data_IF_153186268346
#
_entry.id   IF_153186268346
#
_cell.length_a   1.000
_cell.length_b   1.000
_cell.length_c   1.000
_cell.angle_alpha   90.00
_cell.angle_beta   90.00
_cell.angle_gamma   90.00
#
_symmetry.space_group_name_H-M   'P 1'
#
loop_
_entity.id
_entity.type
_entity.pdbx_description
1 polymer ?
#
# COMPACT_ATOMS: atom_id res chain seq x y z
N UNK A 1 9.97 4.97 -21.10
CA UNK A 1 8.65 6.20 -21.69
C UNK A 1 7.55 5.66 -21.66
N UNK A 2 7.55 4.51 -22.64
CA UNK A 2 6.29 3.84 -23.23
C UNK A 2 5.21 3.49 -21.59
N UNK A 3 5.55 2.71 -20.98
CA UNK A 3 4.67 2.07 -19.94
C UNK A 3 4.27 3.51 -18.74
N UNK A 4 4.99 4.26 -18.28
CA UNK A 4 5.00 5.88 -17.59
C UNK A 4 3.65 6.33 -18.25
N UNK A 5 3.82 6.74 -20.03
CA UNK A 5 3.02 7.13 -20.73
C UNK A 5 1.49 6.72 -20.77
N UNK A 6 1.43 4.98 -20.75
CA UNK A 6 -0.26 3.99 -20.61
C UNK A 6 -0.09 4.47 -18.96
N UNK A 7 0.43 4.25 -17.88
CA UNK A 7 -0.15 4.28 -16.83
C UNK A 7 -0.37 5.70 -16.36
N UNK A 8 -0.20 7.49 -17.20
CA UNK A 8 -0.68 8.43 -17.21
C UNK A 8 -1.99 8.40 -18.11
N UNK A 9 -2.11 7.21 -18.93
CA UNK A 9 -3.47 7.49 -19.73
C UNK A 9 -4.54 7.18 -18.77
N UNK A 10 -4.10 5.63 -18.33
CA UNK A 10 -5.26 5.16 -17.17
C UNK A 10 -5.82 6.41 -16.05
N UNK A 11 -4.82 7.47 -15.86
CA UNK A 11 -5.11 8.34 -14.71
C UNK A 11 -5.53 9.23 -15.30
N UNK A 12 -5.29 9.41 -16.60
CA UNK A 12 -6.38 10.89 -17.19
C UNK A 12 -8.07 10.22 -17.48
N UNK A 13 -8.40 9.10 -17.27
CA UNK A 13 -9.60 8.54 -17.57
C UNK A 13 -10.21 8.89 -16.47
N UNK A 14 -9.96 8.63 -15.28
CA UNK A 14 -10.23 9.26 -13.78
C UNK A 14 -10.25 11.22 -13.97
N UNK A 15 -8.96 11.45 -13.88
CA UNK A 15 -8.57 12.82 -13.15
C UNK A 15 -7.92 13.30 -15.15
N UNK A 16 -9.19 13.98 -15.82
CA UNK A 16 -8.03 14.58 -16.99
C UNK A 16 -7.25 15.82 -16.76
N UNK A 17 -6.29 16.02 -17.71
CA UNK A 17 -5.18 16.54 -17.40
C UNK A 17 -3.90 16.58 -16.23
N UNK A 18 -4.09 15.58 -15.21
CA UNK A 18 -3.39 14.78 -14.59
C UNK A 18 -1.98 14.19 -14.84
N UNK A 19 -1.12 14.35 -14.85
CA UNK A 19 0.21 13.76 -15.24
C UNK A 19 0.77 13.41 -13.83
N UNK A 20 1.62 11.90 -14.61
CA UNK A 20 2.54 11.73 -13.55
C UNK A 20 4.45 11.91 -13.37
N UNK A 21 4.42 12.11 -12.03
CA UNK A 21 6.04 12.50 -12.16
C UNK A 21 6.50 11.05 -11.07
N UNK A 22 8.38 11.16 -11.23
CA UNK A 22 8.70 9.99 -10.57
C UNK A 22 9.20 10.63 -9.38
N UNK A 23 9.21 10.37 -8.62
CA UNK A 23 9.36 11.04 -6.62
C UNK A 23 10.08 10.43 -6.11
N UNK A 24 11.39 10.44 -5.21
CA UNK A 24 11.57 10.38 -4.30
C UNK A 24 10.58 10.02 -2.97
N UNK A 25 10.86 9.07 -2.28
CA UNK A 25 10.10 8.68 -1.09
C UNK A 25 10.84 9.03 -0.01
N UNK A 26 10.56 10.21 1.08
CA UNK A 26 11.52 9.88 2.27
C UNK A 26 11.39 9.24 3.04
N UNK A 27 12.32 8.70 4.07
CA UNK A 27 12.30 7.64 5.06
C UNK A 27 12.07 5.94 5.07
N UNK A 28 12.38 6.39 3.37
CA UNK A 28 12.56 4.58 2.67
C UNK A 28 13.67 3.80 2.49
N UNK A 29 13.89 3.41 1.52
CA UNK A 29 15.24 2.88 0.96
C UNK A 29 15.10 3.43 -0.07
N UNK A 30 15.43 4.61 -0.19
CA UNK A 30 15.51 5.46 -1.51
C UNK A 30 14.08 5.03 -2.48
N UNK A 31 13.01 4.51 -2.14
CA UNK A 31 11.94 4.01 -3.51
C UNK A 31 11.68 5.37 -4.12
N UNK A 32 11.49 5.27 -5.28
CA UNK A 32 11.18 6.40 -6.30
C UNK A 32 9.51 5.37 -6.69
N UNK A 33 8.74 6.73 -6.56
CA UNK A 33 7.33 5.79 -7.06
C UNK A 33 6.92 7.15 -8.17
N UNK A 34 6.15 6.83 -9.30
CA UNK A 34 5.25 7.67 -9.85
C UNK A 34 3.82 7.56 -9.84
N UNK A 35 3.70 8.75 -9.24
CA UNK A 35 3.06 9.55 -8.51
C UNK A 35 2.19 10.71 -9.17
N UNK A 36 1.32 11.50 -8.98
CA UNK A 36 0.31 13.01 -9.78
C UNK A 36 1.68 13.54 -9.44
N UNK A 37 1.54 14.14 -10.10
CA UNK A 37 2.01 15.86 -10.12
C UNK A 37 1.66 16.67 -9.00
N UNK A 38 2.32 17.48 -7.90
CA UNK A 38 1.90 19.08 -7.40
C UNK A 38 1.43 19.69 -8.10
N UNK A 39 1.87 19.83 -9.27
CA UNK A 39 0.75 20.86 -10.06
C UNK A 39 -0.47 20.71 -10.39
N UNK A 40 -1.27 19.48 -10.34
CA UNK A 40 -2.23 19.20 -10.36
C UNK A 40 -3.14 20.00 -9.77
N UNK A 41 -4.44 20.88 -10.24
CA UNK A 41 -4.91 21.85 -9.73
C UNK A 41 -5.95 21.47 -8.70
N UNK A 42 -5.75 21.92 -7.67
CA UNK A 42 -6.90 21.68 -6.44
C UNK A 42 -7.90 22.23 -6.56
N UNK A 43 -8.32 23.12 -7.51
CA UNK A 43 -9.75 23.66 -7.69
C UNK A 43 -10.72 22.69 -7.81
N UNK A 44 -12.24 22.65 -7.05
CA UNK A 44 -13.20 22.27 -7.46
C UNK A 44 -13.22 21.58 -9.09
N UNK A 45 -13.52 19.94 -9.24
CA UNK A 45 -13.55 19.11 -10.24
C UNK A 45 -15.44 19.53 -10.56
N UNK A 46 -15.02 19.48 -12.05
CA UNK A 46 -16.48 19.54 -12.61
C UNK A 46 -17.06 18.50 -12.06
N UNK A 47 -18.51 18.46 -12.36
CA UNK A 47 -19.45 17.30 -12.15
C UNK A 47 -18.97 16.11 -12.80
N UNK A 48 -18.55 16.09 -13.60
CA UNK A 48 -18.14 14.36 -15.07
C UNK A 48 -16.46 14.12 -14.13
N UNK A 49 -16.08 14.99 -13.94
CA UNK A 49 -14.87 14.49 -13.23
C UNK A 49 -14.83 14.02 -12.20
N UNK A 50 -15.83 14.19 -10.94
CA UNK A 50 -15.93 14.24 -9.92
C UNK A 50 -16.88 12.59 -9.91
N UNK A 51 -17.74 12.48 -11.08
CA UNK A 51 -18.52 11.44 -11.02
C UNK A 51 -17.34 9.86 -11.28
N UNK A 52 -16.01 10.06 -12.68
CA UNK A 52 -15.12 9.47 -12.48
C UNK A 52 -14.34 9.27 -11.29
N UNK A 53 -14.15 10.17 -10.38
CA UNK A 53 -13.47 9.88 -9.03
C UNK A 53 -14.37 9.22 -8.40
N UNK A 54 -15.53 9.22 -7.72
CA UNK A 54 -16.05 8.61 -7.07
C UNK A 54 -16.29 6.84 -7.72
N UNK A 55 -16.52 7.05 -8.80
CA UNK A 55 -16.62 5.40 -9.68
C UNK A 55 -16.07 4.36 -9.31
N UNK A 56 -14.24 5.74 -10.11
CA UNK A 56 -12.92 4.50 -10.10
C UNK A 56 -11.72 5.44 -9.49
N UNK A 57 -11.79 5.79 -7.96
CA UNK A 57 -10.96 6.57 -8.12
C UNK A 57 -9.56 6.08 -7.89
N UNK A 58 -8.39 7.17 -8.93
CA UNK A 58 -6.83 6.30 -8.69
C UNK A 58 -6.24 6.56 -7.48
N UNK A 59 -6.62 5.92 -6.50
CA UNK A 59 -5.67 5.68 -5.35
C UNK A 59 -4.55 5.59 -5.53
N UNK A 60 -3.87 4.72 -6.62
CA UNK A 60 -2.42 4.15 -7.01
C UNK A 60 -1.84 5.40 -7.39
N UNK A 61 -2.68 6.40 -7.73
CA UNK A 61 -1.50 7.67 -7.99
C UNK A 61 -1.41 8.33 -7.03
N UNK A 62 -1.38 8.03 -5.53
CA UNK A 62 -0.69 9.07 -4.40
C UNK A 62 -0.21 7.56 -3.70
N UNK A 63 0.93 7.81 -2.62
CA UNK A 63 1.58 7.01 -1.71
C UNK A 63 0.83 7.99 -0.40
N UNK A 64 0.06 6.66 0.42
CA UNK A 64 -0.69 7.24 0.87
C UNK A 64 -0.14 7.37 2.42
N UNK A 65 -0.36 8.06 3.23
CA UNK A 65 0.61 8.25 4.77
C UNK A 65 0.71 6.67 5.29
N UNK A 66 -0.35 6.12 5.58
CA UNK A 66 0.16 4.65 5.72
C UNK A 66 1.10 4.08 5.17
N UNK A 67 0.98 3.77 3.77
CA UNK A 67 1.95 3.09 2.63
C UNK A 67 3.64 3.82 3.46
N UNK A 68 3.70 4.97 3.19
CA UNK A 68 5.00 6.17 3.88
C UNK A 68 5.45 5.12 4.85
N UNK A 69 4.15 5.10 5.74
CA UNK A 69 4.74 4.88 7.20
C UNK A 69 4.76 3.05 7.09
N UNK A 70 4.67 2.29 6.56
CA UNK A 70 5.10 0.94 6.45
C UNK A 70 6.42 0.57 5.66
N UNK A 71 6.70 1.35 4.42
CA UNK A 71 8.28 1.59 4.02
C UNK A 71 9.07 2.21 5.01
N UNK A 72 8.90 3.29 5.44
CA UNK A 72 9.69 3.20 6.73
C UNK A 72 9.99 2.56 7.89
N UNK A 73 9.11 1.94 8.45
CA UNK A 73 8.44 0.85 9.55
C UNK A 73 9.57 -0.40 9.22
N UNK A 74 9.41 -0.74 7.28
CA UNK A 74 9.94 -2.36 7.05
C UNK A 74 11.57 -1.88 7.21
N UNK A 75 12.16 -0.84 6.81
CA UNK A 75 13.27 -0.31 6.53
C UNK A 75 14.07 -0.50 7.77
N UNK A 76 13.55 0.30 8.86
CA UNK A 76 13.84 0.42 10.62
C UNK A 76 13.65 -1.50 11.10
N UNK A 77 13.10 -2.29 10.37
CA UNK A 77 13.05 -3.40 10.74
C UNK A 77 13.55 -4.75 9.77
N UNK A 78 13.99 -4.31 8.71
CA UNK A 78 14.52 -5.42 7.44
C UNK A 78 14.58 -6.79 8.01
N UNK A 79 15.40 -6.82 8.84
CA UNK A 79 15.76 -8.23 9.76
C UNK A 79 14.38 -9.16 9.48
N UNK A 80 13.69 -8.49 9.96
CA UNK A 80 11.87 -9.43 10.08
C UNK A 80 11.53 -9.75 8.75
N UNK A 81 11.75 -8.74 7.47
CA UNK A 81 11.60 -9.42 6.23
C UNK A 81 11.97 -10.18 5.78
N UNK A 82 13.82 -10.03 6.08
CA UNK A 82 14.58 -11.41 5.46
C UNK A 82 13.80 -12.67 5.02
N UNK A 83 14.52 -13.38 4.06
CA UNK A 83 14.13 -14.46 3.27
C UNK A 83 12.82 -14.89 3.49
N UNK A 84 11.89 -14.16 3.89
CA UNK A 84 10.33 -13.99 4.18
C UNK A 84 9.19 -14.30 2.90
N UNK A 85 8.07 -14.81 2.92
CA UNK A 85 7.16 -14.72 1.94
C UNK A 85 5.88 -13.40 2.57
N UNK A 86 6.21 -12.39 1.83
CA UNK A 86 5.39 -11.23 2.49
C UNK A 86 4.21 -11.44 1.30
N UNK A 87 3.02 -11.01 2.06
CA UNK A 87 1.57 -10.61 0.40
C UNK A 87 1.46 -8.96 1.29
N UNK A 88 1.47 -8.01 0.04
CA UNK A 88 0.60 -6.55 0.19
C UNK A 88 -0.61 -6.49 -0.43
N UNK A 89 -2.22 -6.36 0.46
CA UNK A 89 -2.98 -6.38 0.19
C UNK A 89 -3.56 -4.57 -0.07
N UNK A 90 -4.26 -4.34 -1.09
CA UNK A 90 -3.93 -3.46 -1.65
C UNK A 90 -2.91 -2.62 -1.92
N UNK A 91 -2.33 -3.05 -2.33
CA UNK A 91 -0.87 -2.43 -2.69
C UNK A 91 -1.02 -1.20 -4.14
N UNK A 92 -2.01 -0.83 -4.35
CA UNK A 92 -2.01 0.85 -4.96
C UNK A 92 -0.57 1.20 -5.41
N UNK A 93 0.09 2.12 -4.87
CA UNK A 93 1.24 2.53 -5.85
C UNK A 93 2.43 1.28 -5.34
N UNK A 94 2.64 0.46 -4.82
CA UNK A 94 3.29 -0.71 -4.16
C UNK A 94 4.34 -0.56 -3.86
N UNK A 95 4.60 0.77 -2.49
CA UNK A 95 5.34 1.46 -1.68
C UNK A 95 5.85 0.34 -0.68
N UNK A 96 5.14 -0.47 0.09
CA UNK A 96 5.06 -1.50 1.12
C UNK A 96 5.80 -2.70 0.74
N UNK A 97 5.22 -3.66 -0.62
CA UNK A 97 5.72 -4.16 -1.37
C UNK A 97 7.17 -4.41 -1.67
N UNK A 98 6.84 -3.17 -2.64
CA UNK A 98 8.85 -2.50 -2.69
C UNK A 98 9.46 -2.37 -1.76
N UNK A 99 9.30 -2.28 -0.65
CA UNK A 99 10.12 -1.70 0.81
C UNK A 99 10.80 -3.34 1.38
N UNK A 100 9.26 -4.26 0.87
CA UNK A 100 9.76 -5.36 1.60
C UNK A 100 10.71 -6.31 0.93
N UNK A 101 10.49 -5.99 -0.63
CA UNK A 101 11.72 -6.85 -1.45
C UNK A 101 12.88 -6.25 -1.14
N UNK A 102 13.36 -4.83 -1.16
CA UNK A 102 14.33 -4.43 -0.62
C UNK A 102 14.89 -4.46 0.62
N UNK A 103 13.87 -4.72 1.88
CA UNK A 103 14.40 -5.60 2.82
C UNK A 103 15.10 -7.05 3.07
N UNK A 104 14.84 -7.65 1.93
CA UNK A 104 15.16 -8.52 1.76
C UNK A 104 14.28 -10.45 1.55
N UNK A 105 13.06 -9.94 1.60
CA UNK A 105 11.89 -10.90 1.77
C UNK A 105 12.56 -11.73 0.24
N UNK A 106 12.01 -12.93 0.24
CA UNK A 106 12.65 -14.22 -0.60
C UNK A 106 11.40 -13.76 -1.85
N UNK A 107 10.21 -13.57 -1.46
CA UNK A 107 9.12 -13.82 -2.43
C UNK A 107 8.33 -12.38 -1.79
N UNK A 108 7.47 -11.60 -2.87
CA UNK A 108 6.71 -10.90 -2.51
C UNK A 108 5.76 -10.76 -3.61
N UNK A 109 4.29 -10.94 -3.20
CA UNK A 109 3.06 -10.71 -3.45
C UNK A 109 2.52 -9.39 -3.52
N UNK A 110 1.88 -8.89 -4.51
CA UNK A 110 1.14 -7.37 -4.07
C UNK A 110 -0.29 -7.79 -4.61
N UNK A 111 -0.87 -7.70 -4.44
CA UNK A 111 -2.56 -7.95 -4.34
C UNK A 111 -3.24 -6.61 -4.44
N UNK A 112 -3.56 -6.35 -6.00
CA UNK A 112 -4.97 -5.22 -5.56
C UNK A 112 -6.30 -5.93 -6.66
N UNK A 113 -7.23 -5.64 -6.57
CA UNK A 113 -8.48 -5.49 -7.53
C UNK A 113 -8.27 -4.50 -8.44
N UNK A 114 -7.52 -3.16 -8.35
CA UNK A 114 -7.92 -2.22 -9.18
C UNK A 114 -6.64 -2.47 -10.06
N UNK A 115 -7.33 -2.81 -11.47
CA UNK A 115 -6.51 -3.05 -12.66
C UNK A 115 -5.27 -2.04 -12.76
N UNK A 116 -5.44 -0.47 -12.61
CA UNK A 116 -4.30 0.77 -12.66
C UNK A 116 -3.82 0.32 -11.19
N UNK A 117 -3.89 -0.06 -9.86
CA UNK A 117 -3.27 -0.03 -8.90
C UNK A 117 -2.46 -1.38 -9.41
N UNK A 118 -2.45 -2.45 -9.59
CA UNK A 118 -1.48 -3.48 -10.48
C UNK A 118 -0.67 -3.42 -11.16
N UNK A 119 -1.08 -2.17 -12.49
CA UNK A 119 -0.21 -1.35 -13.25
C UNK A 119 0.60 -0.82 -12.82
N UNK A 120 0.72 0.11 -11.88
CA UNK A 120 1.41 1.45 -11.25
C UNK A 120 2.20 0.23 -10.14
N UNK A 121 1.87 -0.04 -9.36
CA UNK A 121 2.75 -1.46 -8.50
C UNK A 121 4.04 -1.81 -9.50
N UNK A 122 3.61 -2.66 -10.68
CA UNK A 122 4.58 -3.12 -11.50
C UNK A 122 5.17 -2.30 -12.10
N UNK A 123 4.88 -1.00 -12.44
CA UNK A 123 6.25 0.30 -12.94
C UNK A 123 6.73 0.51 -11.65
N UNK A 124 6.47 0.82 -10.81
CA UNK A 124 6.96 0.86 -9.36
C UNK A 124 7.70 0.42 -9.05
N UNK A 125 7.94 -1.22 -8.66
CA UNK A 125 8.95 -1.92 -8.79
C UNK A 125 9.86 -2.50 -9.84
N UNK A 126 9.68 -2.15 -11.06
CA UNK A 126 10.42 -1.90 -12.27
C UNK A 126 11.61 -1.03 -12.15
N UNK A 127 10.81 0.32 -11.74
CA UNK A 127 11.98 1.51 -11.45
C UNK A 127 12.63 1.65 -10.39
N UNK A 128 12.23 0.78 -9.35
CA UNK A 128 13.24 0.01 -8.26
C UNK A 128 13.93 -1.08 -8.55
N UNK A 129 14.43 -1.67 -9.43
CA UNK A 129 14.93 -2.53 -9.83
C UNK A 129 14.09 -4.14 -9.04
N UNK A 130 13.45 -3.86 -8.77
CA UNK A 130 12.16 -5.08 -7.92
C UNK A 130 11.78 -5.74 -9.00
N UNK A 131 11.24 -7.03 -8.84
CA UNK A 131 9.97 -7.87 -9.43
C UNK A 131 9.70 -8.83 -8.24
N UNK A 132 8.25 -8.05 -9.25
CA UNK A 132 7.34 -8.77 -8.11
C UNK A 132 5.98 -9.41 -8.36
N UNK A 133 5.52 -10.14 -7.26
CA UNK A 133 4.36 -11.23 -7.75
C UNK A 133 2.96 -10.69 -7.98
N UNK A 134 2.95 -9.92 -9.08
CA UNK A 134 1.03 -9.18 -8.87
C UNK A 134 0.01 -10.14 -9.37
N UNK A 135 -0.76 -9.93 -8.30
CA UNK A 135 -2.16 -11.08 -8.52
C UNK A 135 -3.35 -9.82 -8.07
N UNK A 136 -4.12 -10.23 -8.69
CA UNK A 136 -5.53 -9.58 -8.86
C UNK A 136 -6.47 -10.11 -7.50
N UNK A 137 -6.08 -11.04 -6.77
CA UNK A 137 -7.64 -11.49 -5.69
C UNK A 137 -6.42 -12.47 -4.78
N UNK A 138 -6.65 -12.22 -3.28
CA UNK A 138 -6.13 -13.36 -2.32
C UNK A 138 -6.64 -14.27 -2.54
N UNK A 139 -7.29 -14.99 -2.80
CA UNK A 139 -7.91 -16.49 -3.50
C UNK A 139 -6.94 -16.92 -4.16
N UNK A 140 -5.59 -16.31 -4.68
CA UNK A 140 -4.88 -16.98 -5.84
C UNK A 140 -3.99 -17.74 -5.04
N UNK A 141 -3.97 -16.98 -4.21
CA UNK A 141 -2.39 -17.59 -2.98
C UNK A 141 -3.25 -19.19 -2.66
N UNK A 142 -4.38 -19.44 -2.00
CA UNK A 142 -4.39 -20.61 -1.56
C UNK A 142 -4.73 -22.10 -2.30
N UNK A 143 -4.33 -21.65 -3.58
CA UNK A 143 -4.30 -22.85 -4.82
C UNK A 143 -3.06 -23.59 -4.76
N UNK A 144 -2.28 -22.72 -4.84
CA UNK A 144 -0.72 -23.32 -5.37
C UNK A 144 0.32 -22.80 -4.42
N UNK A 145 -0.14 -21.92 -3.83
CA UNK A 145 1.57 -21.28 -3.01
C UNK A 145 1.41 -22.14 -1.76
N UNK A 146 2.91 -21.39 -0.83
CA UNK A 146 2.84 -21.07 0.71
C UNK A 146 2.13 -20.44 1.41
N UNK A 147 1.31 -20.08 2.32
CA UNK A 147 0.66 -18.98 2.75
C UNK A 147 1.80 -18.23 3.39
N UNK A 148 1.89 -16.83 3.08
CA UNK A 148 2.51 -15.92 3.23
C UNK A 148 2.93 -15.93 4.70
N UNK A 149 3.97 -15.90 5.33
CA UNK A 149 4.97 -15.38 6.47
C UNK A 149 4.16 -14.24 7.42
N UNK A 150 4.17 -13.22 6.33
CA UNK A 150 3.81 -11.59 6.60
C UNK A 150 2.71 -11.09 5.80
N UNK A 151 1.40 -10.66 6.27
CA UNK A 151 0.73 -9.69 5.19
C UNK A 151 1.14 -8.45 5.88
N UNK A 152 0.95 -7.54 4.74
CA UNK A 152 0.60 -6.36 5.07
C UNK A 152 -0.74 -5.49 4.23
N UNK A 153 -0.92 -4.72 5.58
CA UNK A 153 -2.71 -3.86 4.66
C UNK A 153 -1.97 -2.55 5.16
N UNK A 154 -1.60 -1.27 4.06
CA UNK A 154 -2.00 -0.06 3.97
C UNK A 154 -3.16 0.64 4.00
N UNK A 155 -3.73 1.20 4.61
CA UNK A 155 -5.00 1.98 4.65
C UNK A 155 -6.04 1.00 3.87
N UNK A 156 -6.33 -0.06 4.13
CA UNK A 156 -7.13 -0.79 3.42
C UNK A 156 -8.68 -0.90 3.77
N UNK A 157 -8.45 -1.09 5.60
CA UNK A 157 -9.99 -1.24 6.21
C UNK A 157 -10.38 -0.02 6.52
N UNK A 158 -10.19 1.48 6.14
CA UNK A 158 -11.05 2.36 6.16
C UNK A 158 -12.15 2.39 5.75
N UNK A 159 -12.76 1.41 5.20
CA UNK A 159 -13.65 0.65 4.11
C UNK A 159 -14.49 -0.55 5.23
N UNK A 160 -15.55 0.22 5.98
CA UNK A 160 -15.77 -1.18 7.16
C UNK A 160 -16.13 -2.35 6.32
N UNK A 161 -16.56 -2.62 5.09
CA UNK A 161 -16.75 -3.79 4.17
C UNK A 161 -15.40 -4.82 4.24
N UNK A 162 -14.66 -3.84 4.71
CA UNK A 162 -13.22 -4.45 4.23
C UNK A 162 -12.84 -5.32 5.48
N UNK A 163 -13.09 -4.73 6.84
CA UNK A 163 -12.78 -5.93 7.91
C UNK A 163 -12.78 -6.97 7.90
N UNK A 164 -14.16 -7.57 7.28
CA UNK A 164 -13.94 -9.37 6.94
C UNK A 164 -12.61 -9.67 6.15
N UNK A 165 -12.08 -8.97 5.62
CA UNK A 165 -10.62 -9.58 5.23
C UNK A 165 -9.71 -10.33 6.18
N UNK A 166 -9.70 -9.64 7.59
CA UNK A 166 -9.39 -9.77 8.89
C UNK A 166 -9.78 -11.47 9.38
N UNK A 167 -10.38 -11.69 8.60
CA UNK A 167 -10.95 -13.45 8.78
C UNK A 167 -10.94 -14.65 8.26
N UNK A 168 -9.97 -13.86 6.59
CA UNK A 168 -9.98 -14.61 5.29
C UNK A 168 -8.42 -15.82 5.77
N UNK A 169 -8.49 -16.58 5.63
CA UNK A 169 -7.57 -17.78 6.34
C UNK A 169 -5.95 -17.73 6.02
N UNK A 170 -6.08 -16.93 4.37
CA UNK A 170 -4.70 -16.58 4.42
C UNK A 170 -4.17 -15.47 5.54
N UNK A 171 -4.80 -14.36 6.04
CA UNK A 171 -4.45 -13.32 7.02
C UNK A 171 -4.13 -13.83 8.49
N UNK A 172 -5.68 -14.94 8.61
CA UNK A 172 -5.58 -15.44 9.53
C UNK A 172 -4.33 -16.49 10.24
N UNK A 173 -3.57 -16.98 9.12
CA UNK A 173 -2.60 -17.96 9.39
C UNK A 173 -0.97 -17.49 8.78
N UNK A 174 -1.04 -16.36 8.68
CA UNK A 174 0.14 -15.52 8.70
C UNK A 174 0.24 -14.65 9.77
N UNK A 175 1.31 -13.92 9.82
CA UNK A 175 1.44 -12.31 11.00
C UNK A 175 0.96 -11.28 9.97
N UNK A 176 0.07 -10.97 10.36
CA UNK A 176 -0.72 -9.43 9.63
C UNK A 176 -0.34 -8.40 10.20
N UNK A 177 0.92 -7.27 9.71
CA UNK A 177 0.72 -5.52 9.99
C UNK A 177 -0.21 -5.16 9.40
N UNK A 178 -0.96 -4.13 9.77
CA UNK A 178 -1.54 -3.28 9.61
C UNK A 178 -1.40 -1.82 10.13
N UNK A 179 -1.42 -1.23 9.04
CA UNK A 179 -0.72 -0.21 8.80
C UNK A 179 -2.05 1.12 8.68
N UNK A 180 -2.65 1.86 9.52
CA UNK A 180 -3.51 2.74 9.29
C UNK A 180 -4.07 3.97 9.79
N UNK A 181 -4.15 5.04 9.20
CA UNK A 181 -4.57 6.62 9.56
C UNK A 181 -5.87 6.66 9.86
N UNK A 182 -6.80 6.01 9.67
CA UNK A 182 -8.32 6.47 10.06
C UNK A 182 -8.66 5.38 11.33
N UNK A 183 -8.31 3.82 11.24
CA UNK A 183 -8.75 2.90 12.33
C UNK A 183 -8.02 3.33 13.03
N UNK A 184 -8.08 3.28 15.03
CA UNK A 184 -7.18 3.86 16.12
C UNK A 184 -7.86 2.46 16.98
N UNK A 185 -8.63 1.52 16.61
CA UNK A 185 -8.80 0.48 17.57
C UNK A 185 -9.42 -0.95 16.84
N UNK A 186 -8.52 -2.11 16.99
CA UNK A 186 -9.10 -3.29 16.25
C UNK A 186 -8.96 -4.35 17.09
N UNK A 187 -8.97 -4.03 18.69
CA UNK A 187 -8.93 -4.96 19.63
C UNK A 187 -9.74 -6.29 19.80
N UNK A 188 -11.12 -5.56 19.41
CA UNK A 188 -12.52 -6.44 18.81
C UNK A 188 -12.38 -7.66 17.64
N UNK A 189 -11.73 -7.17 16.96
CA UNK A 189 -10.68 -8.23 15.59
C UNK A 189 -9.35 -9.04 16.35
N UNK A 190 -8.75 -8.89 17.77
CA UNK A 190 -7.81 -9.30 18.19
C UNK A 190 -6.60 -8.65 17.82
N UNK A 191 -6.66 -7.43 17.46
CA UNK A 191 -4.92 -6.88 16.96
C UNK A 191 -4.91 -5.59 18.62
N UNK A 192 -3.70 -5.59 18.30
CA UNK A 192 -3.05 -4.45 18.86
C UNK A 192 -2.96 -3.60 18.39
N UNK A 193 -2.70 -2.19 19.11
CA UNK A 193 -2.07 -1.13 18.60
C UNK A 193 -0.77 -1.30 19.20
N UNK A 194 0.82 -1.73 18.43
CA UNK A 194 1.86 -1.49 19.02
C UNK A 194 3.17 -0.42 18.76
N UNK A 195 2.30 0.54 17.61
CA UNK A 195 3.09 1.03 17.18
C UNK A 195 2.39 2.40 16.75
N UNK A 196 3.13 3.41 16.59
CA UNK A 196 2.60 4.68 16.17
C UNK A 196 3.67 5.50 15.36
N UNK A 197 3.26 6.00 13.94
CA UNK A 197 4.19 6.36 13.31
C UNK A 197 3.47 7.78 12.54
N UNK A 198 4.06 8.77 12.49
CA UNK A 198 3.58 10.03 11.56
C UNK A 198 4.30 10.21 10.44
N UNK A 199 2.92 10.79 9.17
CA UNK A 199 3.59 10.21 7.82
C UNK A 199 2.72 11.33 7.22
N UNK A 200 2.59 11.57 6.30
CA UNK A 200 1.68 12.15 5.14
C UNK A 200 1.65 11.22 3.33
N UNK A 201 0.79 11.80 2.75
CA UNK A 201 0.26 11.12 1.60
C UNK A 201 1.16 11.73 0.84
N UNK A 202 1.58 11.23 -0.06
CA UNK A 202 2.34 12.02 -1.33
C UNK A 202 2.31 11.59 -2.76
N UNK A 203 2.04 12.98 -3.57
CA UNK A 203 2.06 14.15 -2.95
C UNK A 203 0.78 14.64 -1.71
N UNK A 204 1.18 15.83 -1.08
CA UNK A 204 0.07 15.91 0.22
C UNK A 204 -0.44 17.66 -1.27
N UNK A 205 -1.93 16.96 -1.23
CA UNK A 205 -2.78 17.62 -1.69
C UNK A 205 -3.74 18.17 -1.25
N UNK A 206 -3.60 18.40 0.04
CA UNK A 206 -4.85 19.13 1.48
C UNK A 206 -4.96 18.32 2.29
N UNK A 207 -4.15 17.17 2.19
CA UNK A 207 -4.32 15.92 3.60
C UNK A 207 -4.74 16.61 4.89
N UNK A 208 -5.84 16.32 5.90
CA UNK A 208 -5.72 17.09 6.86
C UNK A 208 -4.97 16.48 7.83
N UNK A 209 -4.80 17.17 9.05
CA UNK A 209 -3.56 16.66 10.01
C UNK A 209 -3.78 15.35 10.75
N UNK A 210 -5.17 15.32 10.82
CA UNK A 210 -5.86 13.97 11.63
C UNK A 210 -5.12 12.55 11.16
N UNK A 211 -4.88 13.01 9.65
CA UNK A 211 -4.62 11.46 8.69
C UNK A 211 -2.98 11.21 8.92
N UNK A 212 -2.55 12.06 9.43
CA UNK A 212 -0.95 11.72 9.71
C UNK A 212 -0.24 11.26 10.73
N UNK A 213 -0.84 10.89 11.64
CA UNK A 213 -1.09 9.53 13.02
C UNK A 213 -1.47 8.25 12.10
N UNK A 214 -0.98 7.63 11.95
CA UNK A 214 -0.47 5.90 11.10
C UNK A 214 -0.70 5.13 12.44
N UNK A 215 -1.45 4.63 12.80
CA UNK A 215 -1.08 3.57 13.88
C UNK A 215 -0.90 1.90 13.11
N UNK A 216 -0.39 1.46 13.80
CA UNK A 216 0.58 -0.23 13.15
C UNK A 216 -0.01 -1.10 14.38
N UNK A 217 -0.88 -2.19 13.47
CA UNK A 217 -1.34 -3.80 14.56
C UNK A 217 -0.87 -4.34 14.14
N UNK A 218 -0.19 -4.94 15.62
CA UNK A 218 -0.01 -6.58 15.27
C UNK A 218 -1.15 -7.63 15.44
N UNK A 219 -1.33 -8.65 15.31
CA UNK A 219 -2.45 -9.99 15.91
C UNK A 219 -1.92 -10.10 17.35
N UNK A 220 -3.07 -10.38 17.55
CA UNK A 220 -2.45 -10.56 19.57
C UNK A 220 -2.25 -11.98 19.41
N UNK A 221 -2.14 -13.34 18.85
CA UNK A 221 -2.02 -14.33 18.46
C UNK A 221 -0.93 -15.09 17.24
N UNK A 222 0.00 -13.81 16.99
CA UNK A 222 0.86 -14.12 16.62
C UNK A 222 2.42 -13.91 16.88
N UNK A 223 3.36 -14.63 16.62
CA UNK A 223 4.39 -14.35 17.40
C UNK A 223 5.63 -13.76 17.00
N UNK A 224 5.49 -12.87 17.62
CA UNK A 224 6.43 -11.59 17.03
C UNK A 224 7.65 -11.18 18.04
N UNK A 225 7.96 -12.51 18.47
CA UNK A 225 8.98 -12.36 19.49
C UNK A 225 10.21 -11.36 18.68
N UNK A 226 10.81 -11.60 18.07
CA UNK A 226 11.96 -11.01 17.33
C UNK A 226 11.20 -9.06 16.83
N UNK A 227 10.40 -8.47 17.50
CA UNK A 227 10.17 -7.52 17.51
C UNK A 227 10.25 -6.15 18.77
N UNK A 228 10.61 -7.34 19.93
CA UNK A 228 10.59 -6.50 21.03
C UNK A 228 12.10 -6.19 21.38
#
# INVERSE_FOLDING_TARGET
MKQLQQLEQRLRETLPGAKLGVRLIPDSFDIRLALINEDFPTEPLDQQTMRNVINSPAYWAFCWGSGVAAASWIKENGAFFEGKTILDIGSGSGIAAIAASLAGAKLVFACDIDAGARAATRFNAQLNGRKLTIIENINSINRTTKIPDIVLLSDVLYDKSNLSLLDHPVIAKSNPLIFDSRIKNLSAAGFENFATRYSCTIPNLGEFDEFREVSIFRSMCSDYSYLD
#
